data_IF_309579045181
#
_entry.id   IF_309579045181
#
_cell.length_a   1.000
_cell.length_b   1.000
_cell.length_c   1.000
_cell.angle_alpha   90.00
_cell.angle_beta   90.00
_cell.angle_gamma   90.00
#
_symmetry.space_group_name_H-M   'P 1'
#
loop_
_entity.id
_entity.type
_entity.pdbx_description
1 polymer ?
#
# COMPACT_ATOMS: atom_id res chain seq x y z
N UNK A 1 22.15 -23.15 -4.08
CA UNK A 1 21.43 -21.73 -3.90
C UNK A 1 19.78 -22.38 -4.68
N UNK A 2 18.48 -22.71 -4.45
CA UNK A 2 17.49 -23.25 -4.89
C UNK A 2 16.81 -22.28 -6.21
N UNK A 3 16.73 -22.91 -7.06
CA UNK A 3 16.18 -21.61 -8.26
C UNK A 3 14.71 -21.47 -8.16
N UNK A 4 14.42 -20.16 -7.81
CA UNK A 4 12.95 -20.17 -7.83
C UNK A 4 12.53 -20.00 -9.21
N UNK A 5 12.75 -20.18 -10.29
CA UNK A 5 12.70 -20.22 -11.53
C UNK A 5 10.97 -21.10 -11.93
N UNK A 6 11.04 -21.70 -11.23
CA UNK A 6 9.38 -22.91 -11.57
C UNK A 6 8.67 -22.81 -10.19
N UNK A 7 7.51 -22.24 -10.37
CA UNK A 7 6.45 -22.42 -8.91
C UNK A 7 7.16 -21.09 -7.92
N UNK A 8 7.85 -20.23 -7.93
CA UNK A 8 7.95 -19.18 -7.20
C UNK A 8 7.02 -18.65 -6.07
N UNK A 9 7.26 -18.02 -5.28
CA UNK A 9 5.85 -17.40 -4.27
C UNK A 9 5.10 -16.50 -4.86
N UNK A 10 5.67 -15.92 -5.94
CA UNK A 10 4.81 -15.10 -6.87
C UNK A 10 3.62 -15.79 -7.71
N UNK A 11 4.18 -17.08 -8.48
CA UNK A 11 2.86 -18.21 -8.97
C UNK A 11 1.75 -18.40 -8.10
N UNK A 12 2.16 -18.81 -6.76
CA UNK A 12 1.46 -18.97 -5.34
C UNK A 12 0.71 -18.04 -5.47
N UNK A 13 1.16 -16.74 -5.43
CA UNK A 13 0.49 -14.98 -4.45
C UNK A 13 -0.51 -15.05 -5.68
N UNK A 14 -0.38 -15.37 -7.24
CA UNK A 14 -1.10 -15.16 -7.98
C UNK A 14 -2.11 -16.18 -8.26
N UNK A 15 -2.10 -17.50 -8.14
CA UNK A 15 -3.20 -18.29 -7.60
C UNK A 15 -4.08 -18.15 -6.55
N UNK A 16 -3.98 -17.48 -5.66
CA UNK A 16 -4.47 -17.01 -4.30
C UNK A 16 -5.53 -15.41 -5.15
N UNK A 17 -4.79 -14.34 -5.90
CA UNK A 17 -5.43 -13.30 -6.41
C UNK A 17 -7.04 -13.47 -7.02
N UNK A 18 -7.60 -12.56 -7.08
CA UNK A 18 -8.66 -12.84 -8.00
C UNK A 18 -8.19 -12.76 -9.28
N UNK A 19 -8.71 -13.16 -10.48
CA UNK A 19 -8.01 -13.47 -11.98
C UNK A 19 -7.63 -12.20 -12.87
N UNK A 20 -8.38 -10.98 -12.40
CA UNK A 20 -8.50 -9.80 -13.01
C UNK A 20 -7.82 -8.67 -12.56
N UNK A 21 -7.39 -9.06 -11.36
CA UNK A 21 -6.68 -8.62 -10.50
C UNK A 21 -4.59 -8.42 -10.91
N UNK A 22 -4.18 -7.20 -11.30
CA UNK A 22 -2.79 -6.95 -11.81
C UNK A 22 -1.58 -6.41 -10.84
N UNK A 23 -0.72 -6.81 -10.32
CA UNK A 23 0.15 -5.70 -9.61
C UNK A 23 -0.30 -4.38 -9.49
N UNK A 24 -0.58 -3.79 -8.71
CA UNK A 24 -0.67 -1.94 -8.82
C UNK A 24 0.98 -1.36 -9.17
N UNK A 25 1.58 -1.74 -8.70
CA UNK A 25 3.10 -1.42 -9.04
C UNK A 25 4.12 -2.11 -9.93
N UNK A 26 4.88 -1.46 -10.60
CA UNK A 26 5.48 -2.62 -11.67
C UNK A 26 7.68 -2.13 -11.10
N UNK A 27 7.21 -1.11 -10.32
CA UNK A 27 8.68 -0.58 -10.06
C UNK A 27 8.54 -0.08 -8.16
N UNK A 28 9.92 -0.08 -7.58
CA UNK A 28 9.70 -0.17 -6.54
C UNK A 28 9.54 1.17 -6.04
N UNK A 29 10.07 2.06 -6.47
CA UNK A 29 10.24 3.77 -7.12
C UNK A 29 8.54 4.29 -7.26
N UNK A 30 7.67 3.81 -8.12
CA UNK A 30 6.54 3.80 -8.30
C UNK A 30 5.89 3.92 -7.05
N UNK A 31 6.05 2.67 -6.43
CA UNK A 31 5.55 2.32 -5.11
C UNK A 31 5.47 3.61 -3.88
N UNK A 32 6.95 3.51 -3.95
CA UNK A 32 7.58 4.44 -2.96
C UNK A 32 6.95 5.97 -3.32
N UNK A 33 6.79 6.47 -4.05
CA UNK A 33 6.38 7.77 -4.46
C UNK A 33 4.40 7.84 -4.26
N UNK A 34 4.03 6.25 -4.55
CA UNK A 34 2.44 6.22 -4.09
C UNK A 34 2.55 6.68 -2.19
N UNK A 35 3.10 5.45 -1.64
CA UNK A 35 3.19 5.49 -0.49
C UNK A 35 3.56 6.57 0.69
N UNK A 36 4.46 7.18 -0.33
CA UNK A 36 4.79 9.24 0.60
C UNK A 36 3.53 9.42 0.06
N UNK A 37 2.97 9.47 -0.99
CA UNK A 37 1.47 10.78 -1.44
C UNK A 37 0.67 10.07 -0.79
N UNK A 38 0.17 9.36 -0.32
CA UNK A 38 -0.83 8.71 0.47
C UNK A 38 -0.83 8.44 1.96
N UNK A 39 0.71 8.41 2.21
CA UNK A 39 1.12 8.95 3.84
C UNK A 39 0.89 10.50 4.06
N UNK A 40 1.30 10.90 3.40
CA UNK A 40 1.04 12.52 3.76
C UNK A 40 -0.55 13.18 3.45
N UNK A 41 -1.51 12.18 2.74
CA UNK A 41 -3.03 13.22 2.84
C UNK A 41 -3.24 12.08 4.10
N UNK A 42 -3.36 11.00 4.82
CA UNK A 42 -3.30 10.44 6.18
C UNK A 42 -3.12 11.19 6.92
N UNK A 43 -2.20 11.95 7.35
CA UNK A 43 -1.42 12.74 7.98
C UNK A 43 -1.83 13.90 8.47
N UNK A 44 -2.38 14.70 7.27
CA UNK A 44 -3.44 15.53 7.24
C UNK A 44 -4.58 15.38 7.71
N UNK A 45 -5.57 14.72 7.33
CA UNK A 45 -6.83 14.17 7.54
C UNK A 45 -6.50 13.90 9.34
N UNK A 46 -6.02 13.32 9.72
CA UNK A 46 -5.72 12.73 11.31
C UNK A 46 -5.41 13.80 11.92
N UNK A 47 -4.60 14.98 11.57
CA UNK A 47 -4.75 16.23 11.98
C UNK A 47 -6.00 17.15 12.34
N UNK A 48 -6.50 16.86 11.16
CA UNK A 48 -7.55 17.69 11.58
C UNK A 48 -8.86 17.02 11.95
N UNK A 49 -9.03 15.94 12.19
CA UNK A 49 -9.87 15.34 13.03
C UNK A 49 -9.02 15.31 14.60
N UNK A 50 -7.87 15.66 14.71
CA UNK A 50 -7.50 15.23 15.87
C UNK A 50 -7.53 16.92 16.67
N UNK A 51 -7.67 18.01 15.93
CA UNK A 51 -8.23 19.31 15.69
C UNK A 51 -9.62 19.78 16.31
N UNK A 52 -10.41 19.04 15.22
CA UNK A 52 -11.85 19.00 15.78
C UNK A 52 -12.12 18.78 17.08
N UNK A 53 -11.65 17.15 17.57
CA UNK A 53 -11.62 16.93 18.81
C UNK A 53 -11.24 17.36 19.89
N UNK A 54 -10.29 17.95 19.48
CA UNK A 54 -9.85 18.93 20.71
C UNK A 54 -10.42 20.41 21.10
N UNK A 55 -10.60 20.80 19.92
CA UNK A 55 -12.10 22.01 20.09
C UNK A 55 -13.41 21.36 20.84
N UNK A 56 -13.65 20.08 20.25
CA UNK A 56 -15.35 19.85 20.73
C UNK A 56 -15.10 19.23 22.55
N UNK A 57 -13.81 19.74 22.88
CA UNK A 57 -13.48 18.91 24.35
C UNK A 57 -12.91 19.82 25.27
N UNK A 58 -13.53 21.53 24.75
CA UNK A 58 -13.20 22.16 25.43
C UNK A 58 -14.66 23.28 25.80
#
# INVERSE_FOLDING_TARGET
MKNISTGGILERVRRLAPPHVAAPFRTTDEWREWQLAEGRKRSEEVNRQNHQTRVEKI
#
